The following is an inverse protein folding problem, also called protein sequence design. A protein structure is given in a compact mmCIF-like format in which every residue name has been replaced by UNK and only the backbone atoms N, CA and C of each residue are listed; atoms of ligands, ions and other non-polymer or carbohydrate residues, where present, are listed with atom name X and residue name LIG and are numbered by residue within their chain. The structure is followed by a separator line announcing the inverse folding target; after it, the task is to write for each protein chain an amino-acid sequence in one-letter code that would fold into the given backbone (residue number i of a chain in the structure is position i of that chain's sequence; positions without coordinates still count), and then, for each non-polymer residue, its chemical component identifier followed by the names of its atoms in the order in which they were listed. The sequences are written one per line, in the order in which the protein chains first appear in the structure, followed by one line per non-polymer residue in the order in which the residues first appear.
data_IF_734771403906
#
_entry.id   IF_734771403906
#
_cell.length_a   1.000
_cell.length_b   1.000
_cell.length_c   1.000
_cell.angle_alpha   90.00
_cell.angle_beta   90.00
_cell.angle_gamma   90.00
#
_symmetry.space_group_name_H-M   'P 1'
#
loop_
_entity.id
_entity.type
_entity.pdbx_description
1 polymer ?
#
# COMPACT_ATOMS: atom_id res chain seq x y z
N UNK A 1 -10.75 12.54 -11.49
CA UNK A 1 -11.60 13.44 -12.22
C UNK A 1 -11.27 14.60 -12.86
N UNK A 2 -11.62 14.94 -14.47
CA UNK A 2 -10.82 16.35 -15.45
C UNK A 2 -12.29 17.63 -14.94
N UNK A 3 -11.30 18.46 -14.94
CA UNK A 3 -12.07 19.85 -14.92
C UNK A 3 -12.10 19.97 -16.29
N UNK A 4 -12.43 21.17 -17.06
CA UNK A 4 -11.87 21.58 -18.64
C UNK A 4 -13.34 22.38 -18.70
N UNK A 5 -12.40 23.64 -19.17
CA UNK A 5 -13.48 24.77 -19.55
C UNK A 5 -13.23 25.55 -20.42
N UNK A 6 -13.99 25.81 -21.68
CA UNK A 6 -14.29 26.42 -22.88
C UNK A 6 -13.76 28.03 -22.86
N UNK A 7 -14.04 28.65 -21.84
CA UNK A 7 -13.70 30.13 -21.99
C UNK A 7 -14.56 30.86 -23.43
N UNK A 8 -13.82 31.59 -23.70
CA UNK A 8 -14.21 32.56 -24.52
C UNK A 8 -13.54 32.04 -26.01
N UNK A 9 -13.37 30.57 -26.24
CA UNK A 9 -12.71 30.16 -27.49
C UNK A 9 -13.44 29.91 -28.43
N UNK A 10 -13.42 30.36 -29.56
CA UNK A 10 -14.32 30.01 -30.86
C UNK A 10 -14.42 28.85 -30.99
N UNK A 11 -15.61 28.79 -32.02
CA UNK A 11 -15.83 27.18 -32.77
C UNK A 11 -16.46 26.02 -31.50
N UNK A 12 -16.23 24.96 -31.68
CA UNK A 12 -16.20 23.56 -31.00
C UNK A 12 -15.52 23.10 -30.12
N UNK A 13 -15.57 23.08 -29.00
CA UNK A 13 -14.78 22.40 -28.40
C UNK A 13 -15.33 21.34 -27.82
N UNK A 14 -13.80 20.55 -27.53
CA UNK A 14 -13.62 19.09 -27.03
C UNK A 14 -12.82 19.08 -26.21
N UNK A 15 -13.28 18.01 -24.89
CA UNK A 15 -12.56 17.77 -24.01
C UNK A 15 -12.12 16.48 -24.61
N UNK A 16 -10.66 15.80 -24.76
CA UNK A 16 -10.30 14.61 -25.01
C UNK A 16 -9.38 13.94 -24.19
N UNK A 17 -9.72 12.70 -23.51
CA UNK A 17 -9.04 11.59 -23.12
C UNK A 17 -8.35 10.80 -24.19
N UNK A 18 -7.14 10.43 -23.56
CA UNK A 18 -6.13 9.10 -24.49
C UNK A 18 -5.72 8.87 -23.11
N UNK A 19 -6.09 7.23 -23.20
CA UNK A 19 -5.02 6.34 -22.62
C UNK A 19 -5.17 5.38 -23.06
N UNK A 20 -3.93 4.04 -22.78
CA UNK A 20 -4.10 3.00 -23.34
C UNK A 20 -4.63 1.81 -22.23
N UNK A 21 -4.55 0.53 -22.62
CA UNK A 21 -5.17 -0.21 -22.17
C UNK A 21 -4.48 -1.28 -22.14
N UNK A 22 -2.83 -1.42 -22.46
CA UNK A 22 -2.04 -2.16 -22.47
C UNK A 22 -1.67 -2.62 -23.97
N UNK A 23 -2.62 -2.66 -24.70
CA UNK A 23 -2.65 -3.29 -26.10
C UNK A 23 -2.93 -2.25 -26.98
N UNK A 24 -3.79 -1.05 -26.76
CA UNK A 24 -4.02 -0.36 -27.53
C UNK A 24 -4.48 1.17 -27.11
N UNK A 25 -4.14 2.04 -27.43
CA UNK A 25 -5.20 3.21 -27.20
C UNK A 25 -6.52 3.67 -27.17
N UNK A 26 -6.88 3.84 -26.26
CA UNK A 26 -8.66 4.41 -26.60
C UNK A 26 -8.57 5.57 -26.18
N UNK A 27 -9.83 6.48 -26.47
CA UNK A 27 -10.17 7.83 -26.44
C UNK A 27 -11.75 8.14 -26.19
N UNK A 28 -11.62 9.04 -25.25
CA UNK A 28 -13.29 9.58 -25.16
C UNK A 28 -12.99 11.06 -25.64
N UNK A 29 -13.90 11.49 -25.63
CA UNK A 29 -14.10 12.99 -26.28
C UNK A 29 -15.83 13.48 -25.67
N UNK A 30 -15.58 14.60 -24.84
CA UNK A 30 -16.81 14.90 -24.80
C UNK A 30 -16.94 16.89 -25.15
N UNK A 31 -18.06 17.55 -25.71
CA UNK A 31 -18.37 18.34 -26.20
C UNK A 31 -18.61 20.21 -25.02
N UNK A 32 -17.59 20.54 -25.04
CA UNK A 32 -17.69 21.58 -23.94
C UNK A 32 -18.99 23.18 -24.74
N UNK A 33 -20.04 22.69 -24.37
CA UNK A 33 -20.88 23.61 -25.00
C UNK A 33 -20.86 24.89 -23.91
N UNK A 34 -21.53 26.45 -24.27
CA UNK A 34 -21.38 27.93 -24.15
C UNK A 34 -19.74 27.93 -23.62
N UNK A 35 -20.07 28.99 -22.52
CA UNK A 35 -18.66 29.10 -21.79
C UNK A 35 -18.79 28.13 -20.32
N UNK A 36 -19.40 27.02 -20.21
CA UNK A 36 -19.54 26.47 -19.02
C UNK A 36 -18.52 25.33 -18.77
N UNK A 37 -17.79 25.03 -17.46
CA UNK A 37 -17.19 24.01 -17.03
C UNK A 37 -17.48 22.22 -17.57
N UNK A 38 -16.51 21.79 -17.82
CA UNK A 38 -17.11 20.69 -18.16
C UNK A 38 -16.63 19.31 -16.86
N UNK A 39 -17.21 18.92 -15.72
CA UNK A 39 -16.52 17.85 -15.39
C UNK A 39 -16.54 16.25 -15.68
N UNK A 40 -16.09 15.97 -16.09
CA UNK A 40 -15.85 14.24 -16.30
C UNK A 40 -15.23 13.16 -15.59
N UNK A 41 -15.70 12.23 -15.05
CA UNK A 41 -15.34 11.68 -13.61
C UNK A 41 -14.19 9.84 -14.62
N UNK A 42 -13.80 9.88 -14.15
CA UNK A 42 -13.24 7.89 -14.60
C UNK A 42 -14.41 7.39 -14.95
N UNK A 43 -15.43 7.23 -14.12
CA UNK A 43 -16.47 6.40 -14.12
C UNK A 43 -17.31 6.79 -15.95
N UNK A 44 -17.10 8.19 -16.00
CA UNK A 44 -18.48 8.65 -16.87
C UNK A 44 -17.80 7.89 -18.62
N UNK A 45 -16.04 7.84 -18.15
CA UNK A 45 -15.11 7.54 -19.34
C UNK A 45 -15.72 5.93 -19.45
N UNK A 46 -15.56 5.29 -18.42
CA UNK A 46 -15.53 3.77 -18.13
C UNK A 46 -17.06 3.33 -18.70
N UNK A 47 -17.90 4.55 -18.78
CA UNK A 47 -19.19 3.92 -19.42
C UNK A 47 -19.64 3.68 -20.58
N UNK A 48 -18.18 4.27 -21.44
CA UNK A 48 -18.51 4.24 -22.93
C UNK A 48 -18.18 3.06 -23.31
N UNK A 49 -18.56 2.46 -24.12
CA UNK A 49 -18.20 1.20 -24.88
C UNK A 49 -16.95 0.30 -25.44
N UNK A 50 -16.23 1.97 -25.80
CA UNK A 50 -14.85 1.65 -26.49
C UNK A 50 -13.27 2.42 -25.45
N UNK A 51 -13.76 2.11 -24.12
CA UNK A 51 -12.85 2.42 -22.72
C UNK A 51 -12.68 1.47 -21.99
N UNK A 52 -11.50 0.99 -21.57
CA UNK A 52 -11.84 0.22 -20.42
C UNK A 52 -12.47 0.31 -19.07
N UNK A 53 -13.41 -0.75 -18.88
CA UNK A 53 -14.05 -0.64 -17.30
C UNK A 53 -13.55 0.14 -15.94
N UNK A 54 -11.95 0.14 -15.78
CA UNK A 54 -11.17 0.80 -15.36
C UNK A 54 -10.37 2.07 -16.30
N UNK A 55 -10.45 3.05 -15.40
CA UNK A 55 -9.67 4.44 -15.79
C UNK A 55 -8.53 5.07 -14.90
N UNK A 56 -7.69 4.87 -14.90
CA UNK A 56 -6.64 5.91 -14.30
C UNK A 56 -6.10 7.17 -15.64
N UNK A 57 -6.88 7.76 -14.48
CA UNK A 57 -6.49 9.14 -14.92
C UNK A 57 -4.92 9.98 -14.80
N UNK A 58 -4.58 9.13 -14.20
CA UNK A 58 -3.41 9.43 -13.68
C UNK A 58 -2.22 9.17 -15.06
N UNK A 59 -2.33 8.48 -15.63
CA UNK A 59 -1.68 7.63 -16.91
C UNK A 59 -2.22 8.15 -18.14
N UNK A 60 -3.41 9.18 -18.12
CA UNK A 60 -4.23 9.79 -19.26
C UNK A 60 -3.64 11.05 -20.00
N UNK A 61 -3.43 10.89 -21.07
CA UNK A 61 -3.21 12.00 -21.52
C UNK A 61 -4.14 13.44 -22.24
N UNK A 62 -4.69 13.89 -21.60
CA UNK A 62 -5.78 15.36 -21.79
C UNK A 62 -5.34 16.45 -22.70
N UNK A 63 -6.61 16.89 -23.32
CA UNK A 63 -5.97 17.73 -24.58
C UNK A 63 -7.76 18.76 -24.78
N UNK A 64 -7.71 19.81 -24.99
CA UNK A 64 -8.83 20.15 -25.82
C UNK A 64 -9.09 20.36 -26.97
N UNK A 65 -9.45 19.99 -27.56
CA UNK A 65 -9.75 20.00 -28.97
C UNK A 65 -10.71 21.25 -29.53
N UNK A 66 -10.00 22.48 -30.23
CA UNK A 66 -11.11 23.34 -31.29
C UNK A 66 -11.40 22.62 -32.60
N UNK A 67 -12.55 22.88 -33.10
CA UNK A 67 -12.41 22.18 -34.25
C UNK A 67 -12.96 24.17 -34.55
N UNK A 68 -12.40 24.38 -36.14
CA UNK A 68 -12.56 25.61 -36.80
C UNK A 68 -12.73 25.39 -38.38
N UNK A 69 -13.82 25.83 -38.88
CA UNK A 69 -13.71 25.60 -40.34
C UNK A 69 -13.28 24.16 -41.24
N UNK A 70 -14.09 23.15 -40.18
CA UNK A 70 -13.86 21.55 -40.20
C UNK A 70 -11.84 20.77 -40.04
N UNK A 71 -11.41 21.91 -39.50
CA UNK A 71 -10.16 21.35 -38.95
C UNK A 71 -9.85 21.20 -37.70
N UNK A 72 -8.91 20.29 -36.87
CA UNK A 72 -9.37 19.90 -35.18
C UNK A 72 -7.92 20.52 -35.24
N UNK A 73 -8.15 21.76 -34.20
CA UNK A 73 -6.68 21.85 -33.51
C UNK A 73 -6.50 21.45 -31.85
N UNK A 74 -5.54 20.37 -31.89
CA UNK A 74 -4.73 20.40 -29.92
C UNK A 74 -4.66 21.82 -29.58
N UNK A 75 -5.42 21.97 -28.57
CA UNK A 75 -4.81 23.58 -27.59
C UNK A 75 -4.77 22.55 -26.04
N UNK A 76 -3.57 22.82 -26.11
CA UNK A 76 -2.98 22.66 -24.29
C UNK A 76 -3.46 23.96 -23.83
N UNK A 77 -4.33 23.43 -22.33
CA UNK A 77 -3.93 24.63 -21.62
C UNK A 77 -5.13 25.07 -20.42
N UNK A 78 -6.18 24.59 -20.49
CA UNK A 78 -7.52 24.59 -19.68
C UNK A 78 -8.03 23.24 -19.02
N UNK A 79 -7.59 22.59 -19.53
CA UNK A 79 -7.79 20.67 -18.55
C UNK A 79 -6.36 20.44 -17.70
N UNK A 80 -7.41 20.40 -16.13
CA UNK A 80 -6.37 20.27 -15.33
C UNK A 80 -7.22 18.48 -14.97
N UNK A 81 -6.04 17.71 -14.32
CA UNK A 81 -6.58 16.49 -14.08
C UNK A 81 -6.35 16.35 -12.26
N UNK A 82 -7.57 15.94 -12.20
CA UNK A 82 -7.37 15.43 -10.25
C UNK A 82 -7.98 14.43 -10.13
N UNK A 83 -6.74 13.64 -10.04
CA UNK A 83 -7.03 12.32 -9.59
C UNK A 83 -7.10 11.98 -8.26
N UNK A 84 -8.52 11.68 -7.86
CA UNK A 84 -9.13 11.54 -6.63
C UNK A 84 -8.89 9.75 -6.23
N UNK A 85 -8.21 9.70 -5.05
CA UNK A 85 -8.08 8.12 -4.87
C UNK A 85 -9.15 7.94 -3.72
N UNK A 86 -9.12 6.85 -3.84
CA UNK A 86 -9.90 6.18 -2.50
C UNK A 86 -9.00 6.33 -0.94
N UNK A 87 -9.83 6.77 0.41
CA UNK A 87 -8.31 6.50 1.28
C UNK A 87 -8.77 5.31 2.03
N UNK A 88 -7.55 4.85 2.56
CA UNK A 88 -7.48 3.92 2.87
C UNK A 88 -6.48 4.41 4.61
N UNK A 89 -7.71 4.39 5.51
CA UNK A 89 -7.84 4.56 7.02
C UNK A 89 -7.03 3.84 7.96
N UNK A 90 -7.77 2.78 7.86
CA UNK A 90 -7.14 1.27 8.57
C UNK A 90 -6.91 0.25 7.81
N UNK A 91 -5.92 -0.92 8.33
CA UNK A 91 -5.34 -1.68 7.47
C UNK A 91 -4.82 -2.86 8.26
N UNK A 92 -5.41 -3.98 8.41
CA UNK A 92 -5.10 -5.39 9.24
C UNK A 92 -4.40 -6.59 8.29
N UNK A 93 -3.45 -6.48 8.83
CA UNK A 93 -1.98 -7.64 8.67
C UNK A 93 -2.49 -8.71 10.00
N UNK A 94 -2.72 -10.28 9.69
CA UNK A 94 -3.06 -11.00 9.95
C UNK A 94 -1.63 -12.37 9.65
N UNK A 95 -1.90 -13.37 10.16
CA UNK A 95 -0.89 -14.62 10.21
C UNK A 95 0.67 -14.44 10.25
N UNK A 96 0.87 -13.50 11.38
CA UNK A 96 2.19 -13.47 11.79
C UNK A 96 2.26 -14.01 13.16
N UNK A 97 2.23 -15.65 13.49
CA UNK A 97 2.28 -16.38 14.96
C UNK A 97 3.16 -15.66 15.59
N UNK A 98 3.00 -15.89 17.22
CA UNK A 98 3.64 -15.38 18.41
C UNK A 98 4.63 -16.00 18.18
N UNK A 99 6.28 -15.47 18.24
CA UNK A 99 7.24 -15.83 18.49
C UNK A 99 7.47 -17.02 19.25
N UNK A 100 7.64 -18.60 18.97
CA UNK A 100 7.69 -19.57 20.35
C UNK A 100 9.61 -19.46 20.00
N UNK A 101 9.98 -20.15 20.97
CA UNK A 101 11.18 -20.54 21.18
C UNK A 101 11.91 -21.58 20.73
N UNK A 102 12.71 -21.64 19.42
CA UNK A 102 13.16 -22.65 18.83
C UNK A 102 12.31 -23.18 17.95
N UNK A 103 11.42 -22.30 17.30
CA UNK A 103 10.41 -21.97 16.43
C UNK A 103 10.84 -21.22 15.17
N UNK A 104 10.48 -21.59 14.13
CA UNK A 104 11.11 -20.86 13.13
C UNK A 104 9.99 -19.20 13.21
N UNK A 105 10.61 -18.43 12.34
CA UNK A 105 9.96 -17.70 12.70
C UNK A 105 9.25 -17.24 11.35
N UNK A 106 8.23 -16.74 10.93
CA UNK A 106 7.20 -16.30 9.83
C UNK A 106 8.14 -15.21 8.68
N UNK A 107 7.86 -15.95 7.39
CA UNK A 107 8.62 -15.11 6.41
C UNK A 107 7.55 -14.44 5.71
N UNK A 108 6.63 -14.72 5.73
CA UNK A 108 5.45 -13.82 5.23
C UNK A 108 3.74 -13.54 5.84
N UNK A 109 2.96 -12.70 5.26
CA UNK A 109 2.03 -12.30 6.62
C UNK A 109 0.68 -12.15 4.98
N UNK A 110 -0.57 -12.36 5.63
CA UNK A 110 -1.46 -11.39 4.94
C UNK A 110 -2.14 -10.09 4.98
N UNK A 111 -2.94 -9.32 4.12
CA UNK A 111 -3.37 -8.59 4.16
C UNK A 111 -4.56 -8.78 3.15
N UNK A 112 -5.51 -8.53 3.51
CA UNK A 112 -6.96 -8.96 2.72
C UNK A 112 -7.78 -7.40 2.67
N UNK A 113 -6.93 -5.88 2.94
CA UNK A 113 -7.82 -4.94 3.23
C UNK A 113 -8.14 -4.71 2.00
N UNK A 114 -9.13 -4.20 1.66
CA UNK A 114 -9.75 -3.33 0.16
C UNK A 114 -8.83 -2.28 0.03
N UNK A 115 -7.93 -2.33 -0.99
CA UNK A 115 -7.39 -0.94 -1.69
C UNK A 115 -5.78 -1.27 -1.62
N UNK A 116 -5.60 -2.40 -0.39
CA UNK A 116 -3.94 -2.71 -0.69
C UNK A 116 -3.48 -3.71 -1.70
N UNK A 117 -2.22 -3.06 -2.24
CA UNK A 117 -1.80 -3.93 -3.23
C UNK A 117 -0.68 -5.19 -2.76
N UNK A 118 -0.64 -5.14 -1.71
CA UNK A 118 0.44 -6.15 -1.10
C UNK A 118 -0.36 -7.08 0.14
N UNK A 119 -0.80 -8.04 -0.67
CA UNK A 119 -1.81 -8.50 0.02
C UNK A 119 -1.12 -10.27 0.67
N UNK A 120 0.06 -10.67 0.30
CA UNK A 120 0.83 -11.11 1.07
C UNK A 120 2.48 -10.53 1.49
N UNK A 121 2.74 -9.65 2.46
CA UNK A 121 3.66 -8.51 2.83
C UNK A 121 4.54 -9.41 3.48
N UNK A 122 6.39 -9.31 2.71
CA UNK A 122 6.86 -9.99 3.55
C UNK A 122 7.49 -9.32 4.74
N UNK A 123 7.27 -11.17 6.06
CA UNK A 123 7.30 -10.10 7.73
C UNK A 123 9.14 -10.23 7.85
N UNK A 124 10.10 -8.88 7.92
CA UNK A 124 11.08 -9.36 8.93
C UNK A 124 11.12 -9.25 10.12
N UNK A 125 12.30 -9.65 10.61
CA UNK A 125 12.11 -9.66 12.10
C UNK A 125 13.84 -9.09 12.71
N UNK A 126 13.37 -8.21 14.04
CA UNK A 126 14.65 -7.91 14.93
C UNK A 126 14.46 -8.29 16.09
N UNK A 127 15.37 -9.03 16.07
CA UNK A 127 16.99 -9.62 15.39
C UNK A 127 16.13 -10.44 14.58
N UNK A 128 17.27 -10.51 13.53
CA UNK A 128 17.02 -11.66 12.66
C UNK A 128 17.55 -12.80 12.59
N UNK A 129 16.55 -13.48 13.22
CA UNK A 129 16.66 -14.90 13.33
C UNK A 129 15.81 -15.88 12.12
N UNK A 130 16.44 -17.34 12.24
CA UNK A 130 15.89 -17.87 11.21
C UNK A 130 14.78 -18.60 12.30
N UNK A 131 15.04 -19.25 12.94
CA UNK A 131 14.11 -19.46 14.52
C UNK A 131 14.60 -19.03 15.50
N UNK A 132 13.35 -18.73 16.64
CA UNK A 132 13.28 -17.50 17.38
C UNK A 132 14.02 -18.63 18.48
N UNK A 133 14.51 -17.36 19.24
CA UNK A 133 15.88 -17.88 20.33
C UNK A 133 15.06 -17.75 21.53
N UNK A 134 15.70 -17.99 22.44
CA UNK A 134 15.10 -18.16 24.00
C UNK A 134 15.21 -17.13 24.75
N UNK A 135 14.13 -16.55 25.18
CA UNK A 135 14.13 -14.66 26.07
C UNK A 135 14.37 -13.54 25.32
N UNK A 136 13.88 -13.41 24.33
CA UNK A 136 13.90 -12.63 23.11
C UNK A 136 12.99 -12.14 22.78
N UNK A 137 12.61 -10.74 22.67
CA UNK A 137 11.90 -9.96 21.86
C UNK A 137 12.10 -9.78 20.22
N UNK A 138 10.95 -10.21 19.86
CA UNK A 138 11.53 -9.78 18.45
C UNK A 138 10.23 -8.80 18.37
N UNK A 139 10.37 -8.04 17.03
CA UNK A 139 9.70 -7.10 16.84
C UNK A 139 9.95 -7.49 15.12
N UNK A 140 8.34 -7.65 14.58
CA UNK A 140 8.45 -8.05 13.30
C UNK A 140 7.68 -6.74 12.56
N UNK A 141 8.54 -6.53 11.04
CA UNK A 141 8.37 -5.67 10.22
C UNK A 141 7.72 -5.61 9.22
N UNK A 142 6.71 -5.09 8.52
CA UNK A 142 6.14 -5.28 7.14
C UNK A 142 5.72 -4.01 6.79
N UNK A 143 5.81 -4.05 5.10
CA UNK A 143 5.85 -3.22 4.20
C UNK A 143 4.36 -3.26 3.41
N UNK A 144 3.80 -2.50 3.18
CA UNK A 144 2.59 -2.55 2.32
C UNK A 144 2.25 -1.03 1.61
N UNK A 145 1.82 -1.60 0.08
CA UNK A 145 1.70 -0.70 -0.63
C UNK A 145 0.16 -0.05 -1.13
N UNK A 146 -0.33 0.57 -1.35
CA UNK A 146 -1.73 1.08 -2.09
C UNK A 146 -1.91 0.31 -3.53
N UNK A 147 -3.04 0.25 -3.56
CA UNK A 147 -3.43 -0.18 -5.19
C UNK A 147 -3.40 1.68 -5.93
N UNK A 148 -3.37 1.39 -7.18
CA UNK A 148 -3.39 2.64 -7.81
C UNK A 148 -4.49 3.55 -8.09
N UNK A 149 -5.70 3.09 -7.38
CA UNK A 149 -7.16 4.18 -7.15
C UNK A 149 -7.29 4.73 -5.70
N UNK A 150 -5.96 3.98 -4.71
CA UNK A 150 -6.15 4.59 -3.30
C UNK A 150 -4.93 4.82 -2.94
N UNK A 151 -4.72 5.54 -1.72
CA UNK A 151 -3.72 5.81 -0.88
C UNK A 151 -4.31 6.17 0.73
N UNK A 152 -2.89 5.87 1.25
CA UNK A 152 -3.49 5.74 2.86
C UNK A 152 -2.75 7.51 3.24
N UNK A 153 -4.47 7.32 4.24
CA UNK A 153 -4.33 9.02 4.90
C UNK A 153 -2.84 8.82 5.89
N UNK A 154 -3.05 10.25 5.91
CA UNK A 154 -2.28 10.48 7.15
C UNK A 154 -1.78 10.51 8.89
N UNK A 155 -3.19 9.88 8.90
CA UNK A 155 -3.83 9.49 10.05
C UNK A 155 -4.47 7.87 10.17
N UNK A 156 -3.45 7.33 9.02
CA UNK A 156 -3.75 5.65 8.63
C UNK A 156 -3.52 4.89 9.91
N UNK A 157 -4.89 3.64 10.31
CA UNK A 157 -4.11 3.10 11.42
C UNK A 157 -3.51 1.20 10.80
N UNK A 158 -2.72 0.71 12.01
CA UNK A 158 -2.58 -0.81 11.03
C UNK A 158 -2.74 -1.53 12.24
N UNK A 159 -3.31 -3.02 12.33
CA UNK A 159 -3.01 -3.73 12.82
C UNK A 159 -2.30 -4.80 12.67
N UNK A 160 -1.84 -5.57 13.76
CA UNK A 160 -1.19 -6.82 13.60
C UNK A 160 -1.12 -7.84 14.22
N UNK A 161 -2.25 -8.70 13.69
CA UNK A 161 -3.38 -9.79 14.26
C UNK A 161 -4.02 -9.10 15.60
N UNK A 162 -4.82 -7.94 15.08
CA UNK A 162 -5.27 -7.24 16.36
C UNK A 162 -5.00 -6.32 17.41
N UNK A 163 -3.50 -6.36 17.30
CA UNK A 163 -2.92 -5.45 17.68
C UNK A 163 -2.18 -4.07 17.25
N UNK A 164 -2.32 -3.06 17.77
CA UNK A 164 -2.06 -1.72 17.68
C UNK A 164 -0.47 -1.73 16.62
N UNK A 165 0.07 -1.19 15.86
CA UNK A 165 1.06 -1.69 14.66
C UNK A 165 1.63 0.00 15.27
N UNK A 166 2.83 0.08 14.87
CA UNK A 166 3.65 1.52 14.94
C UNK A 166 3.54 2.02 13.35
N UNK A 167 3.02 2.63 12.89
CA UNK A 167 3.24 2.84 11.45
C UNK A 167 3.96 4.25 11.30
N UNK A 168 4.96 3.92 9.97
CA UNK A 168 5.74 4.93 9.64
C UNK A 168 5.01 5.28 8.00
N UNK A 169 4.89 6.27 7.54
CA UNK A 169 4.33 6.73 5.62
C UNK A 169 6.28 6.54 5.41
N UNK A 170 5.95 6.02 4.14
CA UNK A 170 8.01 6.46 3.63
C UNK A 170 7.41 7.55 2.25
N UNK A 171 8.43 7.58 1.93
CA UNK A 171 8.55 9.41 1.23
C UNK A 171 8.08 8.20 -0.83
N UNK A 172 7.73 6.71 -0.94
CA UNK A 172 7.27 6.41 -1.94
C UNK A 172 6.05 5.96 -1.68
N UNK A 173 5.23 6.72 -0.82
CA UNK A 173 3.71 6.01 -0.35
C UNK A 173 3.74 5.03 0.39
N UNK A 174 4.38 3.88 0.40
CA UNK A 174 3.95 3.19 0.56
C UNK A 174 4.36 3.02 2.79
N UNK A 175 3.54 2.01 3.43
CA UNK A 175 3.45 2.15 5.03
C UNK A 175 4.56 0.90 5.42
N UNK A 176 5.27 1.33 6.21
CA UNK A 176 6.27 0.16 6.67
C UNK A 176 5.26 0.37 8.73
N UNK A 177 5.16 -1.04 8.67
CA UNK A 177 4.24 -1.45 10.12
C UNK A 177 4.83 -2.01 10.87
N UNK A 178 5.26 -1.97 12.65
CA UNK A 178 5.87 -2.98 13.16
C UNK A 178 5.00 -2.91 14.31
N UNK A 179 5.29 -4.26 14.93
CA UNK A 179 4.84 -4.55 16.17
C UNK A 179 5.96 -5.67 17.19
N UNK A 180 5.65 -5.13 17.75
CA UNK A 180 6.71 -6.09 19.08
C UNK A 180 6.13 -6.77 20.06
N UNK A 181 6.27 -8.23 19.60
CA UNK A 181 6.11 -9.54 20.50
C UNK A 181 6.48 -9.37 22.13
N UNK A 182 5.67 -10.29 22.71
CA UNK A 182 6.44 -10.30 24.04
C UNK A 182 7.54 -11.11 23.77
N UNK A 183 8.50 -11.08 25.10
CA UNK A 183 9.34 -11.66 24.86
C UNK A 183 9.37 -13.71 24.96
N UNK A 184 10.16 -14.61 24.48
CA UNK A 184 9.85 -15.83 24.17
C UNK A 184 9.92 -16.21 24.89
N UNK A 185 9.31 -17.75 25.82
CA UNK A 185 10.05 -18.19 27.23
C UNK A 185 11.81 -18.45 27.31
N UNK A 186 11.78 -18.45 28.54
CA UNK A 186 13.02 -18.72 29.11
C UNK A 186 13.30 -20.42 28.84
N UNK A 187 14.86 -20.51 28.51
CA UNK A 187 15.43 -21.85 28.32
C UNK A 187 14.93 -22.93 29.78
N UNK A 188 14.18 -24.04 29.81
CA UNK A 188 14.13 -24.68 31.04
C UNK A 188 15.00 -25.67 30.72
N UNK A 189 15.78 -25.74 32.04
CA UNK A 189 17.03 -26.22 32.79
C UNK A 189 15.97 -27.48 33.32
N UNK A 190 16.43 -28.44 32.25
CA UNK A 190 15.76 -30.19 32.37
C UNK A 190 16.44 -30.74 33.04
N UNK A 191 18.03 -30.67 33.51
CA UNK A 191 18.52 -31.64 34.22
C UNK A 191 20.09 -30.54 34.73
N UNK A 192 20.15 -30.66 36.30
CA UNK A 192 21.47 -29.97 36.95
C UNK A 192 21.96 -31.34 37.19
N UNK A 193 22.98 -31.89 36.46
CA UNK A 193 24.04 -32.89 37.23
C UNK A 193 24.74 -32.21 38.65
N UNK A 194 24.59 -32.40 39.13
CA UNK A 194 25.45 -31.77 40.74
C UNK A 194 26.75 -32.04 40.51
N UNK A 195 27.64 -31.89 40.93
CA UNK A 195 28.74 -31.36 40.88
C UNK A 195 29.08 -32.84 41.89
N UNK A 196 30.02 -33.69 41.31
CA UNK A 196 30.44 -34.81 42.33
C UNK A 196 30.85 -34.54 43.66
N UNK A 197 30.86 -35.03 44.66
CA UNK A 197 31.09 -34.52 46.12
C UNK A 197 32.73 -34.46 45.64
N UNK A 198 32.85 -33.13 45.88
CA UNK A 198 34.41 -32.41 46.14
C UNK A 198 34.80 -32.79 47.89
N UNK A 199 35.78 -33.74 47.38
CA UNK A 199 36.39 -33.89 49.04
C UNK A 199 37.68 -33.37 49.22
N UNK A 200 37.99 -32.57 49.82
CA UNK A 200 39.25 -31.50 50.51
C UNK A 200 40.00 -32.44 51.09
N UNK A 201 41.72 -32.77 50.72
CA UNK A 201 42.68 -33.40 51.40
C UNK A 201 42.23 -33.30 53.07
N UNK A 202 41.58 -32.26 53.86
CA UNK A 202 41.66 -32.82 55.02
C UNK A 202 39.56 -33.24 55.68
N UNK A 203 39.34 -33.64 54.40
CA UNK A 203 37.32 -34.63 55.00
C UNK A 203 36.97 -33.49 55.13
N UNK A 204 37.20 -32.34 55.37
CA UNK A 204 35.93 -31.33 54.74
C UNK A 204 35.04 -31.28 53.55
N UNK A 205 33.96 -31.71 53.74
CA UNK A 205 33.06 -31.43 52.35
C UNK A 205 32.75 -29.83 52.17
N UNK A 206 32.31 -29.36 51.45
CA UNK A 206 32.01 -27.91 51.33
C UNK A 206 30.33 -28.47 50.59
N UNK A 207 29.57 -27.91 51.04
CA UNK A 207 27.92 -28.26 50.12
C UNK A 207 27.95 -27.39 49.33
#
# INVERSE_FOLDING_TARGET
QINAKKGNTAGNVALVVQGNDGTKDWYYSKQISGTDNVIVNASDIAAESNTPSDIDLANCKIWLEVTKDSVAYAVEATATKDVVKTDISSVEVTGIDTPVSNTALDTSAVCATQGVSTTAPAVTWTPNHTNAGYNTIYTASVTLAASAHYEFTDSVTVTINGHSARVTKNEDGTLTAIYEFPATAKDKLTSITAPGTVTVANGTAYK
#
